data_IF_619577292934
#
_entry.id   IF_619577292934
#
_cell.length_a   1.000
_cell.length_b   1.000
_cell.length_c   1.000
_cell.angle_alpha   90.00
_cell.angle_beta   90.00
_cell.angle_gamma   90.00
#
_symmetry.space_group_name_H-M   'P 1'
#
loop_
_entity.id
_entity.type
_entity.pdbx_description
1 polymer ?
#
# COMPACT_ATOMS: atom_id res chain seq x y z
N UNK A 1 -7.12 28.10 -3.22
CA UNK A 1 -7.86 27.02 -3.21
C UNK A 1 -8.55 26.76 -2.08
N UNK A 2 -9.55 25.88 -1.98
CA UNK A 2 -10.20 25.59 -0.50
C UNK A 2 -9.85 24.29 -0.68
N UNK A 3 -9.37 23.54 0.59
CA UNK A 3 -9.31 21.88 0.54
C UNK A 3 -11.29 22.00 0.66
N UNK A 4 -11.56 20.77 -0.40
CA UNK A 4 -13.27 20.32 -0.14
C UNK A 4 -12.44 19.49 0.90
N UNK A 5 -13.60 19.10 1.83
CA UNK A 5 -13.23 18.17 2.90
C UNK A 5 -14.10 16.78 2.14
N UNK A 6 -13.26 15.93 2.26
CA UNK A 6 -13.63 14.46 1.56
C UNK A 6 -15.16 13.68 1.98
N UNK A 7 -15.25 14.43 3.54
CA UNK A 7 -16.32 14.20 4.50
C UNK A 7 -15.79 12.78 4.97
N UNK A 8 -14.94 11.71 4.62
CA UNK A 8 -14.69 10.82 4.39
C UNK A 8 -13.29 10.47 5.80
N UNK A 9 -13.06 11.62 6.44
CA UNK A 9 -11.96 11.50 7.63
C UNK A 9 -12.42 11.96 8.92
N UNK A 10 -12.49 11.44 9.96
CA UNK A 10 -12.91 11.85 11.47
C UNK A 10 -12.85 13.34 11.44
N UNK A 11 -13.73 14.29 12.09
CA UNK A 11 -12.88 15.88 12.22
C UNK A 11 -11.93 15.63 13.18
N UNK A 12 -11.29 16.14 13.76
CA UNK A 12 -10.25 16.21 15.11
C UNK A 12 -10.64 17.58 15.62
N UNK A 13 -11.97 17.20 16.75
CA UNK A 13 -11.99 18.39 17.85
C UNK A 13 -10.74 19.00 18.62
N UNK A 14 -9.85 18.20 19.07
CA UNK A 14 -8.53 18.36 19.83
C UNK A 14 -7.38 17.49 19.69
N UNK A 15 -6.67 18.44 20.19
CA UNK A 15 -4.98 17.86 20.01
C UNK A 15 -4.42 18.43 20.81
N UNK A 16 -4.31 17.00 22.46
CA UNK A 16 -3.50 17.42 23.41
C UNK A 16 -1.85 16.48 22.73
N UNK A 17 -0.98 17.76 22.53
CA UNK A 17 0.37 17.04 22.25
C UNK A 17 0.95 16.47 22.98
N UNK A 18 1.27 14.64 21.86
CA UNK A 18 2.21 14.05 22.42
C UNK A 18 1.57 12.93 23.39
N UNK A 19 -0.24 12.96 23.57
CA UNK A 19 -0.87 12.33 24.02
C UNK A 19 -2.00 11.87 24.00
N UNK A 20 -3.07 12.59 23.16
CA UNK A 20 -4.30 12.38 22.86
C UNK A 20 -4.54 13.36 21.55
N UNK A 21 -5.38 12.62 20.47
CA UNK A 21 -6.10 12.82 19.60
C UNK A 21 -7.50 12.90 19.93
N UNK A 22 -8.24 13.88 19.91
CA UNK A 22 -9.83 13.85 20.15
C UNK A 22 -10.70 14.02 18.97
N UNK A 23 -11.49 12.90 18.64
CA UNK A 23 -11.85 13.60 17.06
C UNK A 23 -13.29 12.71 16.75
N UNK A 24 -14.11 13.16 15.91
CA UNK A 24 -15.64 12.37 15.56
C UNK A 24 -15.74 10.80 15.73
N UNK A 25 -16.57 10.32 16.29
CA UNK A 25 -16.82 9.07 16.30
C UNK A 25 -18.01 8.78 14.85
N UNK A 26 -17.33 8.33 14.08
CA UNK A 26 -18.07 7.51 12.56
C UNK A 26 -18.41 5.82 13.11
N UNK A 27 -19.76 5.91 13.14
CA UNK A 27 -19.99 4.53 13.04
C UNK A 27 -19.58 3.85 11.76
N UNK A 28 -19.50 2.42 12.07
CA UNK A 28 -19.30 1.80 11.30
C UNK A 28 -18.49 0.42 11.52
N UNK A 29 -18.16 -0.53 10.41
CA UNK A 29 -17.04 -1.59 10.92
C UNK A 29 -16.10 -2.11 9.84
N UNK A 30 -15.40 -2.38 10.01
CA UNK A 30 -14.69 -2.84 9.03
C UNK A 30 -15.16 -4.24 8.27
N UNK A 31 -14.35 -4.61 6.69
CA UNK A 31 -15.60 -5.93 6.36
C UNK A 31 -14.18 -6.74 6.31
N UNK A 32 -14.05 -6.96 7.83
CA UNK A 32 -12.84 -8.22 7.89
C UNK A 32 -14.33 -9.79 7.88
N UNK A 33 -14.92 -9.62 7.57
CA UNK A 33 -15.83 -10.90 7.11
C UNK A 33 -16.71 -11.34 6.34
N UNK A 34 -16.56 -10.74 5.30
CA UNK A 34 -17.89 -11.22 3.86
C UNK A 34 -18.98 -11.11 4.10
N UNK A 35 -19.18 -9.73 4.92
CA UNK A 35 -20.85 -9.31 4.92
C UNK A 35 -21.55 -8.59 4.26
N UNK A 36 -21.95 -9.00 3.52
CA UNK A 36 -22.43 -7.99 1.88
C UNK A 36 -22.88 -8.70 0.98
N UNK A 37 -24.26 -8.23 0.35
CA UNK A 37 -24.48 -8.60 -0.90
C UNK A 37 -23.28 -8.34 -2.40
N UNK A 38 -23.28 -8.71 -3.04
CA UNK A 38 -22.46 -8.70 -4.35
C UNK A 38 -22.81 -6.94 -4.49
N UNK A 39 -24.05 -6.73 -4.85
CA UNK A 39 -24.41 -5.22 -4.60
C UNK A 39 -23.83 -4.21 -3.89
N UNK A 40 -23.69 -4.85 -2.70
CA UNK A 40 -22.99 -4.01 -1.68
C UNK A 40 -21.61 -3.33 -1.67
N UNK A 41 -20.84 -4.64 -2.33
CA UNK A 41 -19.45 -5.24 -2.41
C UNK A 41 -18.85 -4.10 -3.56
N UNK A 42 -19.68 -3.69 -4.53
CA UNK A 42 -19.76 -3.09 -5.64
C UNK A 42 -20.11 -1.49 -5.81
N UNK A 43 -20.91 -1.45 -4.41
CA UNK A 43 -21.51 -0.29 -4.18
C UNK A 43 -19.81 0.67 -3.27
N UNK A 44 -19.36 -0.35 -2.52
CA UNK A 44 -18.64 0.33 -1.70
C UNK A 44 -17.32 0.25 -1.97
N UNK A 45 -16.84 -0.84 -3.27
CA UNK A 45 -15.75 -0.77 -4.05
C UNK A 45 -15.72 0.81 -4.92
N UNK A 46 -16.90 0.83 -5.43
CA UNK A 46 -16.63 2.07 -6.29
C UNK A 46 -16.59 3.56 -5.09
N UNK A 47 -17.41 3.71 -3.70
CA UNK A 47 -17.04 4.80 -3.31
C UNK A 47 -15.48 4.45 -2.65
N UNK A 48 -14.69 3.65 -2.86
CA UNK A 48 -13.26 3.64 -2.46
C UNK A 48 -12.35 3.51 -3.78
N UNK A 49 -12.81 3.42 -5.29
CA UNK A 49 -12.37 4.11 -5.82
C UNK A 49 -12.16 5.72 -6.34
N UNK A 50 -13.53 6.42 -5.65
CA UNK A 50 -13.74 8.16 -5.82
C UNK A 50 -12.94 8.21 -4.43
N UNK A 51 -12.66 7.84 -3.60
CA UNK A 51 -11.87 8.26 -1.97
C UNK A 51 -10.66 8.20 -2.72
N UNK A 52 -10.19 6.74 -2.95
CA UNK A 52 -8.35 7.05 -3.93
C UNK A 52 -8.00 7.97 -4.41
N UNK A 53 -9.30 7.95 -5.34
CA UNK A 53 -9.05 9.09 -6.46
C UNK A 53 -8.88 10.46 -5.95
N UNK A 54 -9.56 11.19 -4.75
CA UNK A 54 -9.77 12.66 -4.33
C UNK A 54 -8.23 12.95 -3.47
N UNK A 55 -7.82 11.23 -2.56
CA UNK A 55 -6.85 11.51 -1.87
C UNK A 55 -5.64 11.64 -3.19
N UNK A 56 -5.58 11.07 -4.03
CA UNK A 56 -4.14 11.52 -4.99
C UNK A 56 -4.81 12.57 -5.30
N UNK A 57 -5.34 13.58 -6.01
CA UNK A 57 -5.69 14.87 -6.08
C UNK A 57 -5.35 16.05 -5.21
N UNK A 58 -5.71 15.37 -3.84
CA UNK A 58 -5.25 16.53 -2.63
C UNK A 58 -3.62 17.17 -2.78
N UNK A 59 -3.45 18.15 -2.94
CA UNK A 59 -1.83 19.03 -3.02
C UNK A 59 -1.12 18.37 -1.90
N UNK A 60 -0.14 17.57 -2.09
CA UNK A 60 1.25 17.47 -1.30
C UNK A 60 1.23 19.03 -0.10
N UNK A 61 0.94 18.58 1.26
CA UNK A 61 1.45 19.63 2.01
C UNK A 61 2.85 19.46 2.18
N UNK A 62 3.19 21.35 2.49
CA UNK A 62 4.26 21.57 2.21
C UNK A 62 4.83 21.14 3.54
N UNK A 63 6.15 21.41 4.04
CA UNK A 63 7.04 21.07 5.10
C UNK A 63 6.49 22.05 6.30
N UNK A 64 6.20 23.04 5.88
CA UNK A 64 5.05 24.41 7.00
C UNK A 64 3.89 23.62 7.73
N UNK A 65 3.35 22.84 6.65
CA UNK A 65 1.37 22.67 7.19
C UNK A 65 1.82 21.07 8.34
N UNK A 66 3.12 20.98 9.07
CA UNK A 66 3.08 20.21 10.23
C UNK A 66 3.63 18.76 9.64
N UNK A 67 4.15 18.44 8.93
CA UNK A 67 5.17 17.33 8.81
C UNK A 67 6.32 17.21 9.69
N UNK A 68 5.90 16.28 10.48
CA UNK A 68 7.32 16.04 11.26
C UNK A 68 8.33 15.33 11.26
N UNK A 69 9.50 15.34 10.35
CA UNK A 69 10.27 14.11 10.11
C UNK A 69 10.61 13.49 11.53
N UNK A 70 10.93 14.02 12.36
CA UNK A 70 11.75 13.22 13.63
C UNK A 70 10.72 12.45 13.84
N UNK A 71 9.23 12.53 13.81
CA UNK A 71 8.46 11.70 14.17
C UNK A 71 7.73 11.12 13.10
N UNK A 72 8.53 10.68 11.54
CA UNK A 72 7.94 10.13 10.96
C UNK A 72 8.52 8.49 10.96
N UNK A 73 7.93 7.46 12.00
CA UNK A 73 8.34 6.55 11.71
C UNK A 73 8.25 5.11 10.52
N UNK A 74 8.07 6.03 9.73
CA UNK A 74 8.02 5.00 8.11
C UNK A 74 9.17 5.11 7.78
N UNK A 75 11.13 5.78 8.44
CA UNK A 75 11.74 6.07 7.73
C UNK A 75 11.89 6.45 5.85
N UNK A 76 10.60 7.22 5.52
CA UNK A 76 10.06 7.28 4.70
C UNK A 76 9.73 9.09 4.59
N UNK A 77 11.09 9.59 4.61
CA UNK A 77 11.13 11.49 4.62
C UNK A 77 9.51 11.99 4.05
N UNK A 78 8.73 12.84 4.40
CA UNK A 78 7.76 13.50 3.40
C UNK A 78 8.47 13.85 2.24
N UNK A 79 9.67 14.50 2.01
CA UNK A 79 10.41 15.68 1.44
C UNK A 79 11.63 14.22 0.70
N UNK A 80 11.68 13.18 1.01
CA UNK A 80 13.05 11.92 0.23
C UNK A 80 12.47 12.05 -1.25
N UNK A 81 13.78 11.97 -1.62
CA UNK A 81 13.74 11.62 -3.08
C UNK A 81 13.14 10.11 -2.58
N UNK A 82 11.83 9.74 -3.60
CA UNK A 82 10.90 8.35 -3.59
C UNK A 82 12.05 7.14 -4.13
N UNK A 83 13.18 7.60 -5.43
CA UNK A 83 13.97 6.27 -5.89
C UNK A 83 15.10 6.30 -4.38
N UNK A 84 15.28 7.23 -3.89
CA UNK A 84 16.32 6.79 -3.03
C UNK A 84 15.48 5.83 -1.71
N UNK A 85 14.79 6.27 -1.41
CA UNK A 85 13.90 5.49 -0.48
C UNK A 85 13.77 4.13 -0.42
N UNK A 86 12.89 3.76 -1.96
CA UNK A 86 12.71 2.42 -2.61
C UNK A 86 14.34 1.67 -2.56
N UNK A 87 15.01 2.26 -2.76
CA UNK A 87 16.85 2.08 -2.69
C UNK A 87 17.46 1.59 -1.55
N UNK A 88 16.41 2.44 -0.36
CA UNK A 88 16.92 2.11 0.42
C UNK A 88 16.29 0.56 1.33
N UNK A 89 15.14 0.46 1.02
CA UNK A 89 14.16 -0.96 1.19
C UNK A 89 14.40 -1.84 0.36
N UNK A 90 15.38 -1.88 -0.87
CA UNK A 90 15.89 -3.18 -1.49
C UNK A 90 17.14 -3.52 -0.78
N UNK A 91 18.01 -2.38 -0.31
CA UNK A 91 19.15 -2.45 0.35
C UNK A 91 18.95 -3.96 1.36
N UNK A 92 17.53 -2.80 2.03
CA UNK A 92 17.19 -3.67 3.72
C UNK A 92 16.82 -5.20 3.47
N UNK A 93 16.39 -5.04 2.42
CA UNK A 93 15.77 -6.07 1.95
C UNK A 93 16.89 -7.25 1.36
N UNK A 94 18.31 -6.85 1.02
CA UNK A 94 19.08 -8.04 0.89
C UNK A 94 19.90 -8.12 1.89
N UNK A 95 20.10 -7.11 2.81
CA UNK A 95 20.54 -7.51 4.04
C UNK A 95 19.89 -8.51 5.15
N UNK A 96 18.47 -8.13 4.92
CA UNK A 96 17.78 -9.29 5.66
C UNK A 96 18.07 -10.93 4.71
N UNK A 97 17.72 -10.81 3.74
CA UNK A 97 18.13 -11.86 3.07
C UNK A 97 19.78 -12.59 3.20
N UNK A 98 20.39 -11.97 3.30
CA UNK A 98 21.75 -12.56 3.93
C UNK A 98 21.68 -13.51 5.11
N UNK A 99 20.90 -12.61 6.10
CA UNK A 99 20.96 -12.91 7.60
C UNK A 99 19.34 -14.06 7.73
N UNK A 100 18.86 -13.95 7.21
CA UNK A 100 17.32 -14.61 7.72
C UNK A 100 16.98 -15.89 6.89
N UNK A 101 17.42 -17.04 7.65
CA UNK A 101 17.27 -18.02 6.50
C UNK A 101 16.09 -18.17 5.75
N UNK A 102 14.50 -17.98 6.02
CA UNK A 102 13.50 -18.38 5.48
C UNK A 102 13.44 -17.11 4.78
N UNK A 103 14.16 -16.20 4.66
CA UNK A 103 14.01 -15.26 3.70
C UNK A 103 15.41 -15.04 2.54
N UNK A 104 16.10 -16.09 2.80
CA UNK A 104 16.91 -16.53 1.87
C UNK A 104 17.03 -17.90 1.14
N UNK A 105 15.95 -16.81 -0.14
CA UNK A 105 14.95 -17.84 -1.12
C UNK A 105 15.11 -17.37 -2.70
N UNK A 106 14.89 -18.19 -3.47
CA UNK A 106 14.59 -17.36 -4.81
C UNK A 106 13.68 -16.75 -5.41
N UNK A 107 12.83 -16.94 -4.46
CA UNK A 107 11.34 -15.94 -4.85
C UNK A 107 11.64 -14.38 -4.39
N UNK A 108 12.30 -14.48 -2.81
CA UNK A 108 12.48 -12.85 -2.63
C UNK A 108 13.52 -11.99 -3.26
N UNK A 109 14.27 -13.14 -4.40
CA UNK A 109 15.74 -12.59 -4.99
C UNK A 109 15.08 -11.90 -5.63
N UNK A 110 14.15 -12.56 -6.55
CA UNK A 110 13.61 -12.38 -7.58
C UNK A 110 12.17 -11.50 -7.99
N UNK A 111 11.65 -11.07 -6.30
CA UNK A 111 10.79 -10.16 -5.67
C UNK A 111 11.70 -8.84 -5.82
N UNK A 112 12.48 -8.74 -5.05
CA UNK A 112 13.96 -7.85 -4.71
C UNK A 112 13.92 -7.25 -6.18
N UNK A 113 14.45 -8.06 -7.04
CA UNK A 113 15.01 -8.19 -8.79
C UNK A 113 13.50 -6.65 -9.89
N UNK A 114 12.15 -7.40 -9.40
CA UNK A 114 11.61 -6.97 -9.96
C UNK A 114 11.16 -5.54 -9.41
N UNK A 115 11.30 -4.86 -8.05
CA UNK A 115 10.90 -3.82 -7.48
C UNK A 115 12.39 -2.92 -7.94
N UNK A 116 13.84 -3.21 -8.13
CA UNK A 116 14.69 -2.73 -8.80
C UNK A 116 14.58 -2.66 -9.90
N UNK A 117 13.90 -3.15 -10.94
CA UNK A 117 13.55 -3.32 -12.55
C UNK A 117 12.65 -2.14 -12.56
N UNK A 118 11.64 -1.61 -11.66
CA UNK A 118 10.44 -0.71 -11.35
C UNK A 118 11.20 0.67 -10.83
N UNK A 119 12.12 0.83 -10.34
CA UNK A 119 12.25 1.84 -9.64
C UNK A 119 12.55 3.40 -10.36
N UNK A 120 13.13 2.81 -11.94
CA UNK A 120 12.91 4.03 -12.72
C UNK A 120 11.70 4.86 -13.28
N UNK A 121 10.44 3.55 -13.22
CA UNK A 121 9.26 3.64 -13.64
C UNK A 121 8.56 4.70 -12.80
N UNK A 122 8.81 4.53 -11.27
CA UNK A 122 8.13 5.81 -10.53
C UNK A 122 8.18 7.15 -10.76
N UNK A 123 9.36 7.67 -11.60
CA UNK A 123 8.96 9.11 -12.21
C UNK A 123 7.98 9.50 -12.78
N UNK A 124 7.82 7.97 -13.72
CA UNK A 124 6.68 8.81 -14.73
C UNK A 124 5.00 8.85 -14.09
N UNK A 125 4.67 8.39 -12.80
CA UNK A 125 3.66 8.78 -12.19
C UNK A 125 3.59 10.15 -11.23
N UNK A 126 2.43 10.97 -11.24
CA UNK A 126 2.24 12.04 -10.28
C UNK A 126 3.03 11.94 -8.95
N UNK A 127 3.73 12.50 -8.28
CA UNK A 127 4.01 12.73 -6.79
C UNK A 127 2.02 13.12 -6.10
N UNK A 128 1.95 12.08 -5.11
CA UNK A 128 0.69 12.30 -4.53
C UNK A 128 0.27 11.60 -3.24
N UNK A 129 -0.65 12.63 -2.44
CA UNK A 129 -0.74 12.12 -0.89
C UNK A 129 -0.85 10.82 -1.42
N UNK A 130 -0.01 9.25 -0.40
CA UNK A 130 -0.40 8.01 -0.47
C UNK A 130 -0.55 8.06 1.25
N UNK A 131 -1.70 7.10 1.08
CA UNK A 131 -2.11 6.18 2.54
C UNK A 131 -1.70 5.12 2.06
N UNK A 132 -0.60 4.58 3.18
CA UNK A 132 -0.06 2.73 3.20
C UNK A 132 -1.19 1.88 3.42
N UNK A 133 -1.86 2.42 4.76
CA UNK A 133 -2.76 1.57 5.51
C UNK A 133 -4.47 1.66 4.48
N UNK A 134 -4.43 2.26 3.65
CA UNK A 134 -5.83 2.08 2.80
C UNK A 134 -6.93 1.02 2.88
N UNK A 135 -6.43 0.23 3.22
CA UNK A 135 -7.56 -0.89 4.15
C UNK A 135 -8.55 -0.37 5.45
N UNK A 136 -7.69 0.17 6.04
CA UNK A 136 -8.45 1.32 7.22
C UNK A 136 -9.28 1.62 7.17
N UNK A 137 -10.70 1.12 6.37
CA UNK A 137 -11.89 2.16 6.52
C UNK A 137 -13.37 1.62 6.98
N UNK A 138 -14.21 2.34 7.55
CA UNK A 138 -15.28 1.58 7.51
C UNK A 138 -16.88 1.99 6.79
N UNK A 139 -17.30 0.48 7.33
CA UNK A 139 -18.20 0.48 5.77
C UNK A 139 -20.07 0.81 7.10
N UNK A 140 -20.59 1.43 6.80
CA UNK A 140 -22.18 1.95 7.19
C UNK A 140 -23.22 1.97 6.59
N UNK A 141 -24.41 0.86 7.18
CA UNK A 141 -25.47 0.98 6.05
C UNK A 141 -24.94 0.79 4.52
N UNK A 142 -24.07 0.06 4.27
CA UNK A 142 -23.85 -0.39 2.61
C UNK A 142 -23.09 1.11 2.05
N UNK A 143 -22.56 1.76 2.85
CA UNK A 143 -21.62 2.76 2.19
C UNK A 143 -20.72 2.85 3.25
N UNK A 144 -19.46 3.62 2.14
CA UNK A 144 -18.01 3.77 2.99
C UNK A 144 -18.65 5.08 3.73
N UNK A 145 -17.92 4.87 5.00
CA UNK A 145 -18.66 5.85 6.23
C UNK A 145 -16.57 7.13 6.71
N UNK A 146 -15.94 6.02 7.03
CA UNK A 146 -15.26 6.67 6.29
C UNK A 146 -13.54 6.53 6.87
N UNK A 147 -12.14 6.90 6.81
CA UNK A 147 -10.99 6.32 6.58
C UNK A 147 -10.05 6.83 7.42
N UNK A 148 -9.22 5.54 8.21
CA UNK A 148 -8.51 5.80 9.35
C UNK A 148 -7.23 5.32 9.22
N UNK A 149 -6.43 5.56 10.66
CA UNK A 149 -5.05 5.04 10.46
C UNK A 149 -4.28 5.74 9.51
N UNK A 150 -4.17 7.53 9.41
CA UNK A 150 -3.57 7.98 8.91
C UNK A 150 -2.64 8.62 9.24
N UNK A 151 -1.79 7.35 9.89
CA UNK A 151 -0.67 8.05 10.88
C UNK A 151 0.66 7.27 9.34
N UNK A 152 0.23 6.74 8.29
CA UNK A 152 1.05 6.16 7.19
C UNK A 152 0.68 6.36 6.18
N UNK A 153 -0.04 7.81 6.12
CA UNK A 153 0.05 8.94 4.81
C UNK A 153 1.33 9.24 5.04
N UNK A 154 1.59 9.56 3.33
CA UNK A 154 3.38 10.56 3.28
C UNK A 154 3.04 10.35 1.57
N UNK A 155 4.26 11.33 1.27
CA UNK A 155 4.70 11.25 -0.24
C UNK A 155 4.39 9.98 -1.12
N UNK A 156 3.97 9.72 -1.87
CA UNK A 156 4.33 8.82 -2.90
C UNK A 156 3.86 8.80 -4.29
N UNK A 157 3.38 7.82 -5.02
CA UNK A 157 2.98 8.10 -6.58
C UNK A 157 1.50 7.19 -6.40
N UNK A 158 0.99 7.98 -7.49
CA UNK A 158 -0.43 7.68 -7.87
C UNK A 158 -0.28 5.86 -8.32
N UNK A 159 0.71 5.46 -8.61
CA UNK A 159 0.36 4.11 -8.77
C UNK A 159 1.04 3.20 -7.77
N UNK A 160 1.31 3.99 -6.44
CA UNK A 160 1.24 3.42 -5.16
C UNK A 160 0.31 3.42 -4.43
N UNK A 161 -0.33 4.44 -4.46
CA UNK A 161 -1.97 4.63 -4.30
C UNK A 161 -2.98 3.34 -4.63
N UNK A 162 -2.77 3.18 -6.13
CA UNK A 162 -3.88 2.77 -6.91
C UNK A 162 -3.44 1.00 -6.65
N UNK A 163 -2.00 0.42 -5.86
CA UNK A 163 -1.93 -0.55 -5.73
C UNK A 163 -2.68 -0.72 -4.44
N UNK A 164 -2.43 0.40 -3.23
CA UNK A 164 -3.19 0.26 -2.05
C UNK A 164 -4.76 -0.02 -2.25
N UNK A 165 -5.76 0.46 -3.25
CA UNK A 165 -6.75 0.38 -3.55
C UNK A 165 -6.87 -1.04 -3.86
N UNK A 166 -6.49 -1.74 -4.97
CA UNK A 166 -6.62 -2.71 -5.94
C UNK A 166 -6.30 -3.82 -5.30
N UNK A 167 -5.53 -4.08 -4.28
CA UNK A 167 -4.87 -4.71 -3.40
C UNK A 167 -6.19 -5.10 -2.30
N UNK A 168 -7.43 -4.47 -2.47
CA UNK A 168 -8.17 -5.04 -1.59
C UNK A 168 -9.15 -5.66 -2.30
N UNK A 169 -9.36 -6.17 -3.19
CA UNK A 169 -9.64 -7.33 -4.07
C UNK A 169 -9.45 -8.34 -3.36
N UNK A 170 -8.86 -8.63 -2.40
CA UNK A 170 -8.40 -9.60 -1.48
C UNK A 170 -9.42 -10.02 -0.54
N UNK A 171 -9.72 -8.46 0.28
CA UNK A 171 -10.73 -8.59 0.71
C UNK A 171 -12.36 -9.13 0.35
N UNK A 172 -12.27 -9.33 -1.13
CA UNK A 172 -13.94 -9.50 -1.30
C UNK A 172 -14.15 -8.69 -2.04
N UNK A 173 -13.41 -7.18 -2.30
CA UNK A 173 -14.11 -6.07 -2.85
C UNK A 173 -13.84 -6.12 -4.46
N UNK A 174 -14.63 -5.65 -5.49
CA UNK A 174 -14.93 -5.42 -6.50
C UNK A 174 -13.81 -4.75 -7.76
N UNK A 175 -13.15 -5.49 -7.99
CA UNK A 175 -11.74 -4.62 -8.69
C UNK A 175 -12.12 -3.62 -9.81
N UNK A 176 -13.28 -3.76 -10.62
CA UNK A 176 -13.51 -3.69 -11.68
C UNK A 176 -14.66 -1.98 -11.42
N UNK A 177 -15.18 -2.16 -10.38
CA UNK A 177 -16.07 -1.33 -9.84
C UNK A 177 -15.06 -0.04 -9.12
N UNK A 178 -13.83 -0.22 -8.20
CA UNK A 178 -12.95 0.16 -7.93
C UNK A 178 -12.06 1.24 -8.96
N UNK A 179 -11.98 0.20 -10.22
CA UNK A 179 -11.35 0.90 -11.41
C UNK A 179 -11.85 1.95 -11.89
N UNK A 180 -13.28 1.93 -11.63
CA UNK A 180 -14.70 2.64 -12.49
C UNK A 180 -14.87 4.03 -11.61
N UNK A 181 -14.82 3.76 -10.21
CA UNK A 181 -15.25 4.75 -9.46
C UNK A 181 -13.86 5.80 -9.62
N UNK A 182 -12.61 5.18 -9.55
CA UNK A 182 -11.28 5.98 -9.80
C UNK A 182 -11.40 6.51 -11.14
N UNK A 183 -11.89 6.04 -12.12
CA UNK A 183 -12.14 6.77 -13.36
C UNK A 183 -13.26 8.15 -13.48
N UNK A 184 -14.22 7.69 -12.72
CA UNK A 184 -15.71 8.73 -12.73
C UNK A 184 -14.91 10.07 -12.02
N UNK A 185 -13.65 9.75 -11.31
CA UNK A 185 -12.80 11.28 -10.54
C UNK A 185 -11.65 11.97 -11.28
N UNK A 186 -11.32 10.73 -11.94
CA UNK A 186 -9.75 11.27 -12.12
C UNK A 186 -9.97 11.02 -13.69
N UNK A 187 -11.09 10.43 -14.15
CA UNK A 187 -10.95 9.74 -15.83
C UNK A 187 -9.24 9.19 -15.86
N UNK A 188 -9.60 8.24 -17.23
CA UNK A 188 -8.78 6.93 -17.64
C UNK A 188 -7.47 7.34 -17.14
N UNK A 189 -6.17 6.59 -16.72
CA UNK A 189 -5.21 6.55 -16.15
C UNK A 189 -3.95 5.77 -16.52
N UNK A 190 -3.32 5.75 -17.01
CA UNK A 190 -2.54 4.32 -17.21
C UNK A 190 -1.78 3.64 -16.05
N UNK A 191 -2.07 4.06 -14.83
CA UNK A 191 -1.32 3.54 -13.62
C UNK A 191 -2.24 2.63 -13.32
N UNK A 192 -3.96 2.70 -13.49
CA UNK A 192 -4.71 1.25 -13.21
C UNK A 192 -4.56 -0.12 -14.05
N UNK A 193 -4.09 0.32 -15.78
CA UNK A 193 -3.71 -0.95 -16.18
C UNK A 193 -2.33 -1.45 -16.29
N UNK A 194 -1.20 -0.97 -15.58
CA UNK A 194 0.42 -1.06 -15.26
C UNK A 194 -0.02 -2.33 -14.28
N UNK A 195 0.24 -3.59 -15.16
CA UNK A 195 -0.57 -4.92 -14.45
C UNK A 195 1.59 -4.98 -13.13
N UNK A 196 2.13 -4.93 -14.48
CA UNK A 196 3.71 -5.06 -13.40
C UNK A 196 4.31 -3.79 -12.65
N UNK A 197 3.94 -2.80 -12.56
CA UNK A 197 4.24 -1.43 -11.64
C UNK A 197 3.50 -1.98 -10.68
N UNK A 198 2.04 -2.57 -10.60
CA UNK A 198 1.08 -2.68 -9.22
C UNK A 198 1.57 -3.75 -8.39
N UNK A 199 2.20 -4.99 -9.54
CA UNK A 199 2.99 -6.08 -8.68
C UNK A 199 4.27 -5.58 -7.83
N UNK A 200 5.23 -5.18 -8.37
CA UNK A 200 6.26 -4.45 -8.31
C UNK A 200 6.18 -3.46 -6.37
N UNK A 201 4.60 -2.89 -6.70
CA UNK A 201 4.48 -2.01 -6.01
C UNK A 201 3.84 -2.14 -4.60
N UNK A 202 2.87 -3.87 -5.06
CA UNK A 202 2.78 -4.74 -3.91
C UNK A 202 4.09 -5.62 -3.07
N UNK A 203 4.77 -5.87 -3.72
CA UNK A 203 5.95 -6.59 -3.19
C UNK A 203 6.58 -5.52 -2.43
N UNK A 204 7.09 -4.21 -2.77
CA UNK A 204 7.54 -2.99 -2.32
C UNK A 204 6.80 -3.02 -0.81
N UNK A 205 5.69 -2.42 -1.05
CA UNK A 205 5.04 -2.77 0.52
C UNK A 205 5.26 -3.68 1.50
N UNK A 206 5.28 -4.72 1.00
CA UNK A 206 5.39 -5.85 1.66
C UNK A 206 7.13 -5.92 2.28
N UNK A 207 8.18 -5.80 1.56
CA UNK A 207 9.35 -5.54 1.70
C UNK A 207 9.18 -4.67 2.99
N UNK A 208 8.81 -3.29 2.62
CA UNK A 208 8.77 -2.11 3.80
C UNK A 208 8.13 -2.61 5.23
N UNK A 209 7.25 -3.52 5.08
CA UNK A 209 6.62 -4.11 6.51
C UNK A 209 7.66 -5.22 7.25
N UNK A 210 8.23 -6.02 6.10
CA UNK A 210 9.75 -7.17 6.80
C UNK A 210 10.83 -5.77 7.46
N UNK A 211 10.93 -4.97 6.42
CA UNK A 211 12.11 -4.68 7.22
C UNK A 211 11.93 -3.23 8.20
N UNK A 212 10.50 -2.51 8.01
CA UNK A 212 10.23 -1.77 9.26
C UNK A 212 10.20 -2.28 10.45
N UNK A 213 8.65 -3.40 10.43
CA UNK A 213 8.45 -4.33 11.63
C UNK A 213 8.84 -5.18 12.04
N UNK A 214 9.90 -6.14 11.24
CA UNK A 214 10.92 -7.32 11.72
C UNK A 214 12.03 -6.52 12.30
N UNK A 215 11.99 -5.18 12.79
CA UNK A 215 12.94 -4.46 13.42
C UNK A 215 13.99 -4.86 13.06
N UNK A 216 14.97 -5.12 12.07
CA UNK A 216 16.04 -5.36 11.92
C UNK A 216 16.91 -4.31 12.14
N UNK A 217 17.83 -4.94 13.00
CA UNK A 217 18.99 -4.60 13.94
C UNK A 217 20.41 -5.25 14.03
N UNK A 218 20.21 -6.56 13.59
CA UNK A 218 21.65 -7.28 13.18
C UNK A 218 21.17 -8.11 14.33
N UNK A 219 20.42 -8.36 15.37
CA UNK A 219 20.40 -9.27 16.73
C UNK A 219 19.46 -10.39 16.57
N UNK A 220 19.97 -11.21 17.19
CA UNK A 220 19.33 -12.47 17.31
C UNK A 220 17.64 -12.54 17.27
N UNK A 221 17.09 -11.92 18.36
CA UNK A 221 15.82 -11.32 18.17
C UNK A 221 14.94 -11.00 17.31
N UNK A 222 15.95 -9.99 16.11
CA UNK A 222 15.35 -9.25 15.27
C UNK A 222 15.49 -10.19 14.02
N UNK A 223 16.37 -11.84 14.20
CA UNK A 223 16.00 -12.63 12.87
C UNK A 223 14.41 -13.67 13.44
N UNK A 224 13.97 -13.33 14.67
CA UNK A 224 12.99 -14.25 14.80
C UNK A 224 11.86 -13.42 14.39
N UNK A 225 11.84 -11.89 14.86
CA UNK A 225 10.92 -11.20 14.80
C UNK A 225 10.26 -11.01 12.53
N UNK A 226 11.59 -11.23 12.27
CA UNK A 226 11.91 -11.16 10.55
C UNK A 226 11.16 -12.38 10.00
N UNK A 227 11.86 -13.77 11.00
CA UNK A 227 11.07 -14.71 10.29
C UNK A 227 10.00 -14.75 10.46
N UNK A 228 9.22 -14.14 11.38
CA UNK A 228 7.58 -14.24 11.46
C UNK A 228 6.78 -13.21 10.54
N UNK A 229 7.02 -12.17 10.14
CA UNK A 229 7.29 -11.54 8.97
C UNK A 229 6.94 -12.20 7.87
N UNK A 230 8.07 -12.55 7.77
CA UNK A 230 8.91 -13.19 5.80
C UNK A 230 7.40 -13.99 5.82
N UNK A 231 6.98 -15.09 6.97
CA UNK A 231 6.27 -16.17 7.06
C UNK A 231 4.54 -15.33 7.03
N UNK A 232 4.75 -14.30 7.27
CA UNK A 232 3.01 -13.50 7.18
C UNK A 232 2.94 -12.82 5.51
N UNK A 233 3.87 -11.87 5.00
CA UNK A 233 4.17 -11.72 3.91
C UNK A 233 4.18 -12.21 2.70
N UNK A 234 4.86 -13.21 2.92
CA UNK A 234 5.98 -14.03 1.61
C UNK A 234 4.63 -15.08 0.55
N UNK A 235 3.77 -15.78 1.42
CA UNK A 235 2.72 -16.20 0.96
C UNK A 235 1.68 -15.40 -0.14
N UNK A 236 1.08 -14.56 0.83
CA UNK A 236 0.68 -13.06 -0.03
C UNK A 236 1.21 -12.60 -1.59
N UNK A 237 2.70 -12.31 -1.44
CA UNK A 237 3.22 -11.98 -2.33
C UNK A 237 3.36 -13.10 -2.82
N UNK A 238 3.43 -14.46 -3.49
CA UNK A 238 3.16 -15.42 -4.12
C UNK A 238 2.29 -15.20 -4.79
N UNK A 239 0.92 -15.49 -4.36
CA UNK A 239 -0.27 -15.34 -4.38
C UNK A 239 -0.85 -14.76 -5.65
N UNK A 240 0.42 -13.44 -5.32
CA UNK A 240 -0.16 -12.35 -6.02
C UNK A 240 0.20 -12.50 -7.81
N UNK A 241 1.47 -13.28 -7.39
CA UNK A 241 2.20 -13.61 -8.73
C UNK A 241 1.25 -14.64 -9.81
N UNK A 242 0.61 -15.31 -8.79
CA UNK A 242 -0.39 -16.50 -9.08
C UNK A 242 -1.35 -16.10 -10.11
N UNK A 243 -2.24 -15.58 -9.27
CA UNK A 243 -3.05 -14.63 -9.13
C UNK A 243 -3.07 -13.81 -11.02
N UNK A 244 -1.83 -13.04 -11.46
CA UNK A 244 -1.79 -12.84 -12.71
C UNK A 244 -1.10 -12.92 -13.64
N UNK A 245 -0.06 -14.17 -13.17
CA UNK A 245 0.49 -15.26 -13.87
C UNK A 245 -0.28 -14.88 -15.68
N UNK A 246 -1.70 -14.91 -15.68
CA UNK A 246 -2.52 -15.19 -16.82
C UNK A 246 -2.78 -13.53 -17.60
N UNK A 247 -2.27 -12.72 -16.93
CA UNK A 247 -2.42 -11.06 -17.72
C UNK A 247 -1.44 -10.81 -17.89
N UNK A 248 -0.10 -11.34 -18.05
CA UNK A 248 0.96 -10.62 -18.08
C UNK A 248 2.64 -12.05 -18.17
N UNK A 249 2.80 -12.32 -18.73
CA UNK A 249 4.29 -12.95 -18.91
C UNK A 249 5.40 -12.30 -17.53
N UNK A 250 5.14 -13.69 -16.60
CA UNK A 250 5.89 -13.35 -15.34
C UNK A 250 7.63 -13.90 -14.94
N UNK A 251 7.76 -15.04 -16.34
CA UNK A 251 8.13 -15.99 -16.17
C UNK A 251 9.80 -15.43 -16.37
N UNK A 252 10.09 -14.09 -16.98
CA UNK A 252 11.68 -13.65 -16.66
C UNK A 252 11.50 -13.09 -15.48
N UNK A 253 10.83 -12.40 -14.31
CA UNK A 253 10.59 -11.92 -13.08
C UNK A 253 10.86 -13.21 -11.93
N UNK A 254 9.82 -14.01 -11.75
CA UNK A 254 9.54 -15.52 -11.39
C UNK A 254 9.92 -16.73 -11.78
N UNK A 255 11.04 -16.53 -12.27
CA UNK A 255 11.42 -18.34 -12.89
C UNK A 255 11.30 -19.55 -11.91
N UNK A 256 11.48 -18.99 -10.46
CA UNK A 256 11.49 -19.92 -9.43
C UNK A 256 9.62 -20.99 -9.09
N UNK A 257 8.97 -19.61 -9.58
CA UNK A 257 7.61 -20.29 -9.39
C UNK A 257 7.17 -21.01 -10.65
N UNK A 258 7.71 -21.01 -12.06
CA UNK A 258 7.25 -21.71 -13.07
C UNK A 258 8.01 -23.36 -12.85
N UNK A 259 9.41 -23.29 -12.43
CA UNK A 259 9.99 -24.58 -12.13
C UNK A 259 8.81 -25.27 -10.90
N UNK A 260 8.52 -24.90 -10.15
CA UNK A 260 7.55 -25.71 -8.96
C UNK A 260 6.43 -26.59 -10.21
N UNK A 261 5.57 -25.87 -11.30
CA UNK A 261 4.58 -26.51 -12.04
C UNK A 261 4.73 -27.70 -12.96
N UNK A 262 6.12 -28.21 -12.80
CA UNK A 262 6.09 -28.79 -13.70
C UNK A 262 7.22 -30.73 -13.65
#
# INVERSE_FOLDING_TARGET
MEIEDTGLVPEVYDVLPDRLIAMEFIAGSTIDSGVGSAEELQHVSHQLGQAAARLVSTPLPTNEEGYNSDRDWSLFPWDSDLRSAIGFYIDEGRRIQKSVPNYNNAFISESLCLIESQVESVDRYPRVLFHEDFSNFHVHEGRLAGLFDLEMCRSGTELMQVNMLLGLERAGLDRDSMKQGYVDVMGPRPCLDDTLGLIAMDHLARHIRVCRYGRWDGSAESIVHSEHYVSTHGPPMRRLVMDHAHEIDLQQWFPSLCQESG
#
